data_IF_266501374482
#
_entry.id   IF_266501374482
#
_cell.length_a   1.000
_cell.length_b   1.000
_cell.length_c   1.000
_cell.angle_alpha   90.00
_cell.angle_beta   90.00
_cell.angle_gamma   90.00
#
_symmetry.space_group_name_H-M   'P 1'
#
loop_
_entity.id
_entity.type
_entity.pdbx_description
1 polymer ?
#
# COMPACT_ATOMS: atom_id res chain seq x y z
N UNK A 1 22.82 -37.08 -50.33
CA UNK A 1 22.13 -37.60 -49.92
C UNK A 1 22.44 -37.75 -47.92
N UNK A 2 22.22 -36.83 -47.39
CA UNK A 2 22.47 -36.79 -45.60
C UNK A 2 21.09 -37.25 -44.87
N UNK A 3 20.93 -38.17 -44.17
CA UNK A 3 20.25 -38.09 -42.65
C UNK A 3 20.94 -36.87 -41.83
N UNK A 4 20.53 -35.98 -41.27
CA UNK A 4 20.37 -35.97 -39.88
C UNK A 4 19.28 -34.91 -39.46
N UNK A 5 18.52 -35.50 -38.42
CA UNK A 5 17.99 -35.33 -37.30
C UNK A 5 17.28 -33.82 -37.01
N UNK A 6 15.76 -34.47 -37.09
CA UNK A 6 15.01 -33.50 -36.38
C UNK A 6 15.51 -32.98 -34.40
N UNK A 7 15.53 -31.75 -34.19
CA UNK A 7 15.35 -31.47 -32.86
C UNK A 7 14.44 -31.36 -32.01
N UNK A 8 13.55 -32.07 -31.32
CA UNK A 8 12.71 -31.66 -30.45
C UNK A 8 13.29 -31.50 -29.37
N UNK A 9 13.58 -30.47 -29.03
CA UNK A 9 13.45 -29.79 -27.90
C UNK A 9 12.48 -29.85 -26.44
N UNK A 10 11.43 -30.94 -26.30
CA UNK A 10 10.64 -30.88 -25.15
C UNK A 10 11.32 -31.42 -24.00
N UNK A 11 11.59 -30.46 -23.42
CA UNK A 11 12.18 -31.30 -21.77
C UNK A 11 11.48 -29.61 -21.03
N UNK A 12 10.69 -29.52 -19.83
CA UNK A 12 10.21 -29.37 -18.80
C UNK A 12 9.89 -30.43 -18.20
N UNK A 13 11.30 -30.83 -17.52
CA UNK A 13 10.82 -31.67 -16.62
C UNK A 13 9.69 -31.67 -15.68
N UNK A 14 8.93 -31.72 -14.67
CA UNK A 14 8.07 -31.52 -13.62
C UNK A 14 8.68 -30.89 -12.11
N UNK A 15 7.69 -30.03 -11.82
CA UNK A 15 7.80 -29.40 -10.46
C UNK A 15 6.29 -29.65 -10.24
N UNK A 16 6.38 -30.64 -8.97
CA UNK A 16 4.99 -30.98 -8.52
C UNK A 16 5.04 -30.58 -7.17
N UNK A 17 4.74 -29.43 -6.42
CA UNK A 17 4.58 -28.68 -5.13
C UNK A 17 4.50 -27.40 -4.96
N UNK A 18 3.08 -26.58 -5.45
CA UNK A 18 2.68 -26.26 -4.25
C UNK A 18 1.27 -25.07 -4.60
N UNK A 19 0.33 -25.00 -4.15
CA UNK A 19 -0.53 -24.60 -4.54
C UNK A 19 -0.68 -22.88 -4.42
N UNK A 20 -0.81 -21.79 -5.59
CA UNK A 20 -1.84 -21.13 -5.88
C UNK A 20 -1.16 -19.71 -4.72
N UNK A 21 -1.64 -18.62 -5.02
CA UNK A 21 -1.81 -17.75 -5.19
C UNK A 21 -1.95 -17.04 -6.63
N UNK A 22 -2.86 -17.39 -8.00
CA UNK A 22 -2.73 -16.50 -8.82
C UNK A 22 -3.44 -15.28 -8.55
N UNK A 23 -3.29 -14.53 -9.40
CA UNK A 23 -3.95 -13.13 -9.56
C UNK A 23 -5.29 -12.86 -10.21
N UNK A 24 -6.58 -13.51 -9.76
CA UNK A 24 -7.60 -13.17 -10.79
C UNK A 24 -8.91 -12.79 -9.89
N UNK A 25 -9.14 -11.73 -10.38
CA UNK A 25 -10.78 -10.75 -10.42
C UNK A 25 -11.69 -11.61 -10.56
N UNK A 26 -12.51 -12.39 -9.96
CA UNK A 26 -14.08 -12.46 -10.30
C UNK A 26 -14.68 -13.24 -9.49
N UNK A 27 -15.82 -13.15 -8.17
CA UNK A 27 -16.67 -13.55 -7.75
C UNK A 27 -16.70 -14.78 -6.88
N UNK A 28 -17.25 -14.17 -5.62
CA UNK A 28 -18.51 -14.65 -4.49
C UNK A 28 -17.78 -15.96 -3.86
N UNK A 29 -17.83 -15.72 -2.82
CA UNK A 29 -18.61 -16.54 -1.07
C UNK A 29 -17.09 -17.36 -0.31
N UNK A 30 -16.38 -16.35 0.07
CA UNK A 30 -16.35 -16.76 1.78
C UNK A 30 -15.77 -15.59 2.43
N UNK A 31 -16.45 -14.51 2.67
CA UNK A 31 -16.56 -13.59 3.52
C UNK A 31 -14.93 -14.07 4.85
N UNK A 32 -13.88 -13.73 4.18
CA UNK A 32 -12.62 -13.27 5.05
C UNK A 32 -13.12 -11.77 4.87
N UNK A 33 -12.81 -11.33 6.07
CA UNK A 33 -12.49 -9.70 6.13
C UNK A 33 -11.67 -9.65 5.17
N UNK A 34 -11.80 -8.70 4.55
CA UNK A 34 -10.38 -7.64 3.50
C UNK A 34 -9.25 -7.61 4.43
N UNK A 35 -8.21 -8.32 4.21
CA UNK A 35 -6.96 -7.96 5.27
C UNK A 35 -6.67 -6.26 4.98
N UNK A 36 -7.30 -5.77 5.02
CA UNK A 36 -7.87 -4.23 4.65
C UNK A 36 -6.08 -3.21 5.31
N UNK A 37 -5.85 -3.46 6.22
CA UNK A 37 -4.38 -3.64 6.97
C UNK A 37 -3.02 -3.66 6.05
N UNK A 38 -3.09 -4.85 5.53
CA UNK A 38 -1.95 -5.78 5.29
C UNK A 38 -1.90 -5.20 3.64
N UNK A 39 -3.47 -4.95 2.93
CA UNK A 39 -3.48 -4.08 1.75
C UNK A 39 -2.69 -2.59 2.06
N UNK A 40 -3.10 -1.82 2.55
CA UNK A 40 -2.59 -0.52 3.31
C UNK A 40 -1.44 -0.52 3.64
N UNK A 41 -0.64 -1.52 4.37
CA UNK A 41 0.54 -1.58 4.63
C UNK A 41 0.98 -1.57 3.68
N UNK A 42 1.20 -2.96 2.40
CA UNK A 42 1.40 -2.91 1.17
C UNK A 42 2.02 -1.62 0.43
N UNK A 43 0.54 -0.84 0.39
CA UNK A 43 0.78 0.14 -0.34
C UNK A 43 1.31 1.54 0.04
N UNK A 44 1.78 1.45 1.25
CA UNK A 44 2.53 2.26 1.61
C UNK A 44 3.85 2.26 2.17
N UNK A 45 4.12 0.50 1.65
CA UNK A 45 5.71 0.49 1.65
C UNK A 45 6.36 0.50 -0.07
N UNK A 46 5.10 0.25 -0.51
CA UNK A 46 5.09 0.73 -2.37
C UNK A 46 6.00 2.50 -2.56
N UNK A 47 5.76 3.13 -1.66
CA UNK A 47 5.70 4.82 -1.82
C UNK A 47 7.06 5.34 -1.22
N UNK A 48 8.04 4.15 -0.95
CA UNK A 48 9.13 4.21 -0.31
C UNK A 48 9.63 3.88 -1.64
N UNK A 49 9.75 3.63 -2.42
CA UNK A 49 10.43 3.22 -3.74
C UNK A 49 10.98 3.94 -5.02
N UNK A 50 12.02 3.81 -5.73
CA UNK A 50 12.19 5.21 -6.69
C UNK A 50 11.32 5.29 -7.75
N UNK A 51 10.68 4.53 -8.38
CA UNK A 51 9.88 4.61 -9.62
C UNK A 51 8.66 5.35 -9.13
N UNK A 52 8.74 6.60 -9.98
CA UNK A 52 7.33 7.94 -9.27
C UNK A 52 6.31 7.33 -10.26
N UNK A 53 5.59 6.12 -11.20
CA UNK A 53 4.59 5.66 -11.68
C UNK A 53 4.50 4.60 -10.33
N UNK A 54 4.69 3.51 -9.69
CA UNK A 54 4.39 2.94 -8.63
C UNK A 54 4.09 3.51 -7.42
N UNK A 55 4.61 4.78 -7.20
CA UNK A 55 4.46 5.56 -6.20
C UNK A 55 2.57 6.08 -6.44
N UNK A 56 2.70 6.48 -7.65
CA UNK A 56 1.66 7.69 -8.02
C UNK A 56 -0.03 6.32 -8.18
N UNK A 57 0.29 5.28 -8.37
CA UNK A 57 -0.63 4.09 -8.03
C UNK A 57 -0.97 3.27 -6.71
N UNK A 58 -0.01 3.39 -6.30
CA UNK A 58 0.20 3.15 -4.56
C UNK A 58 -0.67 4.13 -3.85
N UNK A 59 -0.62 5.75 -4.63
CA UNK A 59 -1.47 6.59 -3.54
C UNK A 59 -2.74 6.50 -3.99
N UNK A 60 -3.08 6.41 -5.25
CA UNK A 60 -4.62 5.93 -5.72
C UNK A 60 -5.07 4.35 -5.11
N UNK A 61 -4.55 3.55 -4.95
CA UNK A 61 -5.15 2.45 -4.51
C UNK A 61 -5.34 2.74 -2.97
N UNK A 62 -4.35 3.73 -2.41
CA UNK A 62 -4.71 4.24 -0.95
C UNK A 62 -5.47 4.85 -0.82
N UNK A 63 -6.11 6.10 -1.87
CA UNK A 63 -6.98 6.83 -1.54
C UNK A 63 -8.39 5.91 -1.84
N UNK A 64 -8.35 4.47 -2.78
CA UNK A 64 -9.38 3.77 -2.33
C UNK A 64 -9.91 3.33 -1.00
N UNK A 65 -8.84 2.69 -0.27
CA UNK A 65 -8.75 1.91 0.74
C UNK A 65 -9.24 3.35 1.82
N UNK A 66 -8.74 4.45 2.04
CA UNK A 66 -9.26 5.68 3.04
C UNK A 66 -10.59 5.91 2.94
N UNK A 67 -11.02 5.64 1.55
CA UNK A 67 -12.74 6.01 1.38
C UNK A 67 -13.76 4.25 2.21
N UNK A 68 -12.72 3.10 2.44
CA UNK A 68 -13.13 1.90 2.87
C UNK A 68 -12.75 1.58 4.67
N UNK A 69 -12.05 2.33 5.23
CA UNK A 69 -11.82 1.80 5.93
C UNK A 69 -12.40 2.83 7.34
N UNK A 70 -12.48 2.52 8.49
CA UNK A 70 -13.02 3.40 9.82
C UNK A 70 -12.15 4.59 9.60
N UNK A 71 -12.40 5.65 10.44
CA UNK A 71 -11.55 6.89 10.86
C UNK A 71 -10.68 6.14 11.86
N UNK A 72 -10.87 5.50 12.59
CA UNK A 72 -9.89 5.04 14.11
C UNK A 72 -8.77 4.09 13.51
N UNK A 73 -9.69 2.96 12.24
CA UNK A 73 -8.68 2.22 12.33
C UNK A 73 -7.46 2.72 11.22
N UNK A 74 -7.78 4.10 10.45
CA UNK A 74 -6.62 4.74 9.79
C UNK A 74 -6.35 5.63 10.51
N UNK A 75 -6.53 6.02 12.05
CA UNK A 75 -5.65 6.33 12.92
C UNK A 75 -4.42 6.10 13.27
N UNK A 76 -4.42 4.60 13.06
CA UNK A 76 -3.34 3.65 13.36
C UNK A 76 -2.21 4.05 12.36
N UNK A 77 -2.74 4.31 11.00
CA UNK A 77 -1.54 4.17 9.60
C UNK A 77 -1.03 6.15 10.26
N UNK A 78 -1.60 6.78 10.95
CA UNK A 78 -0.85 8.16 10.36
C UNK A 78 0.65 8.30 10.87
N UNK A 79 1.05 7.84 11.81
CA UNK A 79 2.48 7.58 12.01
C UNK A 79 3.37 7.79 10.56
N UNK A 80 3.11 6.45 10.37
CA UNK A 80 3.55 5.89 9.18
C UNK A 80 3.39 6.32 7.82
N UNK A 81 2.18 7.23 7.63
CA UNK A 81 1.88 7.79 6.43
C UNK A 81 2.90 8.88 7.25
N UNK A 82 2.60 9.88 7.94
CA UNK A 82 3.35 11.41 8.02
C UNK A 82 4.65 11.24 7.59
N UNK A 83 5.48 9.94 7.90
CA UNK A 83 6.85 9.80 7.94
C UNK A 83 6.94 9.62 6.13
N UNK A 84 6.51 8.95 5.45
CA UNK A 84 6.09 8.78 4.15
C UNK A 84 5.57 10.11 3.25
N UNK A 85 4.89 10.81 4.04
CA UNK A 85 4.61 11.91 3.59
C UNK A 85 5.54 12.93 3.41
N UNK A 86 6.18 13.19 4.64
CA UNK A 86 7.16 14.35 4.10
C UNK A 86 8.41 13.83 3.24
N UNK A 87 8.31 12.66 2.96
CA UNK A 87 9.44 11.97 1.72
C UNK A 87 9.05 12.72 0.28
N UNK A 88 7.48 12.45 0.17
CA UNK A 88 6.87 12.33 -1.02
C UNK A 88 6.66 14.07 -1.45
N UNK A 89 7.01 15.04 -0.05
CA UNK A 89 6.98 16.23 -0.58
C UNK A 89 7.99 16.98 -1.16
N UNK A 90 9.50 16.35 -0.88
CA UNK A 90 10.23 16.39 -1.34
C UNK A 90 10.43 15.62 -2.68
N UNK A 91 9.56 14.69 -3.48
CA UNK A 91 9.72 13.89 -4.80
C UNK A 91 9.83 14.89 -6.20
N UNK A 92 10.56 14.57 -6.62
CA UNK A 92 11.26 15.63 -8.19
C UNK A 92 9.61 15.40 -9.08
N UNK A 93 9.20 13.99 -9.04
CA UNK A 93 7.60 14.14 -10.02
C UNK A 93 6.31 15.06 -9.35
N UNK A 94 6.54 16.19 -10.05
CA UNK A 94 4.78 16.87 -9.77
C UNK A 94 3.89 15.87 -9.36
N UNK A 95 3.38 15.07 -10.58
CA UNK A 95 2.29 14.04 -10.55
C UNK A 95 2.29 13.57 -8.96
N UNK A 96 4.00 12.59 -8.59
CA UNK A 96 3.82 12.46 -7.47
C UNK A 96 3.27 13.56 -6.10
N UNK A 97 3.97 14.47 -5.94
CA UNK A 97 3.48 15.18 -4.87
C UNK A 97 2.13 15.95 -5.39
N UNK A 98 1.29 15.92 -6.47
CA UNK A 98 0.02 16.65 -6.54
C UNK A 98 -0.74 15.20 -6.13
N UNK A 99 -0.75 13.95 -6.43
CA UNK A 99 -1.26 12.77 -5.83
C UNK A 99 -0.73 12.64 -4.29
N UNK A 100 0.08 13.19 -3.59
CA UNK A 100 0.10 13.24 -2.23
C UNK A 100 -0.69 14.12 -1.48
N UNK A 101 -0.68 15.25 -1.89
CA UNK A 101 -1.56 16.04 -1.32
C UNK A 101 -3.21 16.03 -1.24
N UNK A 102 -3.77 15.17 -2.50
CA UNK A 102 -4.75 14.69 -2.59
C UNK A 102 -4.97 13.65 -1.45
N UNK A 103 -3.78 12.60 -1.48
CA UNK A 103 -4.44 11.56 -0.75
C UNK A 103 -4.06 11.95 1.29
N UNK A 104 -3.01 13.33 1.33
CA UNK A 104 -3.58 13.55 3.01
C UNK A 104 -4.97 14.30 3.09
N UNK A 105 -5.25 15.02 1.76
CA UNK A 105 -6.55 15.49 2.02
C UNK A 105 -8.01 14.43 2.14
N UNK A 106 -8.09 13.43 1.39
CA UNK A 106 -8.68 12.35 1.35
C UNK A 106 -8.53 11.83 3.08
N UNK A 107 -6.97 11.21 3.22
CA UNK A 107 -6.93 10.85 4.49
C UNK A 107 -8.02 11.83 5.87
N UNK A 108 -7.52 12.70 5.70
CA UNK A 108 -8.22 14.07 7.24
C UNK A 108 -9.39 14.10 6.74
N UNK A 109 -10.15 13.86 5.12
CA UNK A 109 -11.36 14.37 5.65
C UNK A 109 -12.10 12.71 6.00
N UNK A 110 -11.42 11.79 5.87
CA UNK A 110 -12.09 10.43 6.20
C UNK A 110 -12.18 10.36 7.90
N UNK A 111 -10.82 10.31 8.34
CA UNK A 111 -10.75 10.77 10.15
C UNK A 111 -11.53 11.77 10.95
N UNK A 112 -11.47 13.16 10.22
CA UNK A 112 -11.68 14.03 10.82
C UNK A 112 -10.70 14.46 11.80
N UNK A 113 -10.75 15.98 11.62
CA UNK A 113 -9.88 16.74 12.59
C UNK A 113 -9.46 16.39 13.97
N UNK A 114 -10.57 16.48 14.95
CA UNK A 114 -10.75 16.07 16.15
C UNK A 114 -9.74 14.85 16.77
N UNK A 115 -9.98 13.56 15.65
CA UNK A 115 -9.40 12.67 15.75
C UNK A 115 -7.91 12.56 15.44
N UNK A 116 -7.54 13.47 14.89
CA UNK A 116 -6.17 13.32 14.38
C UNK A 116 -5.50 14.75 15.56
N UNK A 117 -6.10 15.79 15.91
CA UNK A 117 -5.68 16.10 17.05
C UNK A 117 -5.84 15.47 18.48
N UNK A 118 -6.85 14.88 18.67
CA UNK A 118 -6.51 13.86 19.80
C UNK A 118 -5.41 12.81 19.88
N UNK A 119 -5.53 12.41 18.72
CA UNK A 119 -4.50 11.15 18.43
C UNK A 119 -2.54 11.88 18.50
N UNK A 120 -2.86 12.71 17.83
CA UNK A 120 -1.35 13.88 18.34
C UNK A 120 -1.17 14.15 19.06
N UNK A 121 -2.01 14.70 20.07
CA UNK A 121 -1.86 15.35 21.27
C UNK A 121 -1.62 13.61 22.15
N UNK A 122 -2.46 12.74 22.10
CA UNK A 122 -1.75 11.57 23.05
C UNK A 122 -0.78 10.95 22.50
N UNK A 123 -0.03 11.61 21.30
CA UNK A 123 1.20 10.66 21.25
C UNK A 123 2.22 11.81 21.42
N UNK A 124 2.10 12.94 21.33
CA UNK A 124 2.90 13.74 21.91
C UNK A 124 3.16 13.80 23.63
N UNK A 125 2.20 13.78 24.26
CA UNK A 125 1.99 13.81 25.47
C UNK A 125 2.54 12.12 25.62
N UNK A 126 2.33 10.88 25.72
CA UNK A 126 2.71 9.81 26.22
C UNK A 126 4.51 9.47 25.42
N UNK A 127 4.70 10.20 24.68
CA UNK A 127 6.51 10.43 24.49
C UNK A 127 7.10 11.27 25.45
N UNK A 128 6.25 12.61 26.30
CA UNK A 128 6.83 13.41 26.81
C UNK A 128 7.10 12.53 28.26
N UNK A 129 6.08 11.91 28.79
CA UNK A 129 6.10 11.00 30.07
C UNK A 129 7.09 9.76 30.05
N UNK A 130 7.44 9.43 28.83
CA UNK A 130 8.11 8.10 28.31
C UNK A 130 10.06 8.50 28.10
N UNK A 131 10.06 9.70 28.52
CA UNK A 131 11.46 10.08 28.76
C UNK A 131 11.76 11.12 29.88
N UNK A 132 11.16 10.89 31.32
CA UNK A 132 11.47 12.36 31.90
C UNK A 132 11.51 11.01 33.20
#
# INVERSE_FOLDING_TARGET
MHPDISFEGVGFGGYLGSSRVESSNSSEEAAIPPDVDGEMAQHLKRLGRKDPTTKVKALTSLNVLFKQVSGEELVQIVPKWAFEYRKLLYDYSREVRRATHEAMANLVTTIGFDFILSYVHSLFISKRWMNS
#
